data_IF_928109598408
#
_entry.id   IF_928109598408
#
_cell.length_a   1.000
_cell.length_b   1.000
_cell.length_c   1.000
_cell.angle_alpha   90.00
_cell.angle_beta   90.00
_cell.angle_gamma   90.00
#
_symmetry.space_group_name_H-M   'P 1'
#
loop_
_entity.id
_entity.type
_entity.pdbx_description
1 polymer ?
#
# COMPACT_ATOMS: atom_id res chain seq x y z
N UNK A 1 -2.54 31.52 37.96
CA UNK A 1 -1.39 31.95 36.85
C UNK A 1 -0.94 30.44 36.18
N UNK A 2 -1.21 29.12 36.81
CA UNK A 2 -1.27 28.03 36.86
C UNK A 2 -1.40 27.10 35.58
N UNK A 3 -2.76 27.41 35.12
CA UNK A 3 -3.12 26.63 34.44
C UNK A 3 -2.88 26.84 33.08
N UNK A 4 -2.47 27.99 32.40
CA UNK A 4 -2.08 28.60 31.11
C UNK A 4 -0.65 28.04 30.78
N UNK A 5 0.05 28.12 31.62
CA UNK A 5 1.33 27.84 31.96
C UNK A 5 1.53 26.21 31.33
N UNK A 6 0.66 25.18 31.95
CA UNK A 6 0.22 23.55 31.71
C UNK A 6 0.11 23.52 30.22
N UNK A 7 -0.68 24.03 29.93
CA UNK A 7 -1.30 24.15 28.39
C UNK A 7 -0.61 24.36 27.25
N UNK A 8 0.53 25.28 27.80
CA UNK A 8 1.06 25.78 26.63
C UNK A 8 2.49 24.71 26.75
N UNK A 9 2.77 24.13 27.46
CA UNK A 9 3.61 23.04 28.10
C UNK A 9 3.30 21.59 27.25
N UNK A 10 1.76 21.91 27.71
CA UNK A 10 1.12 20.18 26.99
C UNK A 10 1.74 20.23 25.03
N UNK A 11 0.99 21.51 24.54
CA UNK A 11 0.95 21.66 23.40
C UNK A 11 2.56 21.89 22.92
N UNK A 12 3.71 22.69 23.21
CA UNK A 12 5.00 22.54 23.07
C UNK A 12 5.46 20.95 23.18
N UNK A 13 5.06 20.00 24.26
CA UNK A 13 5.39 18.70 24.08
C UNK A 13 4.43 17.87 22.67
N UNK A 14 3.30 18.01 22.56
CA UNK A 14 2.45 17.65 21.31
C UNK A 14 3.20 18.41 20.33
N UNK A 15 3.67 19.62 19.84
CA UNK A 15 4.34 20.04 18.52
C UNK A 15 5.85 19.35 18.77
N UNK A 16 6.23 18.67 20.03
CA UNK A 16 7.68 18.31 20.09
C UNK A 16 7.28 16.60 19.57
N UNK A 17 5.86 15.92 19.82
CA UNK A 17 6.07 14.53 19.84
C UNK A 17 5.51 14.69 18.31
N UNK A 18 5.07 15.99 17.38
CA UNK A 18 4.83 15.37 16.66
C UNK A 18 5.74 16.07 15.08
N UNK A 19 6.96 16.58 16.04
CA UNK A 19 8.33 16.47 14.99
C UNK A 19 8.69 15.35 14.48
N UNK A 20 8.38 14.74 13.58
CA UNK A 20 8.45 13.52 12.51
C UNK A 20 10.08 13.82 12.21
N UNK A 21 10.93 12.58 12.70
CA UNK A 21 12.60 12.78 12.20
C UNK A 21 12.20 13.67 10.55
N UNK A 22 13.11 13.92 10.27
CA UNK A 22 13.14 14.43 8.56
C UNK A 22 13.72 13.49 8.52
N UNK A 23 13.08 12.57 7.09
CA UNK A 23 13.61 11.77 6.72
C UNK A 23 14.98 11.97 6.28
N UNK A 24 16.06 11.28 6.37
CA UNK A 24 17.37 11.56 5.89
C UNK A 24 17.43 11.50 4.40
N UNK A 25 17.85 12.72 3.74
CA UNK A 25 17.89 12.91 2.87
C UNK A 25 19.30 12.32 2.33
N UNK A 26 19.19 11.36 0.80
CA UNK A 26 20.36 11.66 0.21
C UNK A 26 20.44 9.85 0.24
N UNK A 27 19.51 9.14 0.29
CA UNK A 27 20.27 7.63 0.04
C UNK A 27 19.93 7.64 -1.61
N UNK A 28 18.45 7.70 -2.41
CA UNK A 28 18.03 8.00 -3.65
C UNK A 28 18.70 8.78 -4.45
N UNK A 29 19.23 8.65 -5.39
CA UNK A 29 19.73 9.13 -6.67
C UNK A 29 18.72 9.87 -7.73
N UNK A 30 19.23 10.81 -8.64
CA UNK A 30 18.33 11.32 -9.48
C UNK A 30 18.43 10.87 -10.90
N UNK A 31 17.83 10.03 -11.94
CA UNK A 31 17.69 9.79 -13.10
C UNK A 31 18.09 11.09 -14.31
N UNK A 32 19.03 11.01 -14.96
CA UNK A 32 18.83 12.37 -15.03
C UNK A 32 18.54 12.39 -16.42
N UNK A 33 18.29 11.23 -17.51
CA UNK A 33 17.36 11.15 -18.71
C UNK A 33 16.85 10.20 -18.91
N UNK A 34 15.35 10.18 -19.10
CA UNK A 34 14.44 9.49 -19.63
C UNK A 34 13.01 9.33 -19.99
N UNK A 35 13.51 10.64 -21.50
CA UNK A 35 12.28 10.98 -22.05
C UNK A 35 11.66 12.19 -21.99
N UNK A 36 10.51 12.46 -22.83
CA UNK A 36 9.68 13.65 -22.75
C UNK A 36 9.09 13.90 -21.42
N UNK A 37 8.75 13.10 -20.81
CA UNK A 37 8.21 13.32 -19.28
C UNK A 37 7.02 13.89 -19.44
N UNK A 38 5.66 13.73 -20.08
CA UNK A 38 4.70 14.45 -20.17
C UNK A 38 3.87 14.37 -19.15
N UNK A 39 4.10 13.60 -18.13
CA UNK A 39 3.42 14.06 -16.51
C UNK A 39 3.97 14.70 -15.82
N UNK A 40 5.24 14.98 -16.14
CA UNK A 40 6.15 16.22 -15.56
C UNK A 40 6.39 15.75 -13.37
N UNK A 41 6.69 14.47 -13.87
CA UNK A 41 7.05 13.83 -12.95
C UNK A 41 8.56 13.81 -12.58
N UNK A 42 8.98 13.79 -11.25
CA UNK A 42 10.81 13.48 -10.79
C UNK A 42 11.04 12.32 -10.23
N UNK A 43 12.02 11.75 -10.70
CA UNK A 43 12.04 10.87 -10.28
C UNK A 43 13.74 10.44 -9.59
N UNK A 44 13.43 9.13 -8.63
CA UNK A 44 14.55 8.87 -7.78
C UNK A 44 14.64 7.34 -8.46
N UNK A 45 16.37 7.08 -7.50
CA UNK A 45 16.45 5.69 -8.01
C UNK A 45 17.54 4.69 -6.85
N UNK A 46 17.47 3.65 -6.79
CA UNK A 46 18.21 3.29 -5.56
C UNK A 46 18.79 2.06 -6.25
N UNK A 47 20.15 2.18 -6.24
CA UNK A 47 20.84 1.12 -6.90
C UNK A 47 21.90 0.55 -5.75
N UNK A 48 21.09 -0.95 -5.30
CA UNK A 48 22.80 -1.74 -4.07
C UNK A 48 23.76 -1.74 -4.53
N UNK A 49 24.96 -1.40 -3.82
CA UNK A 49 26.20 -1.75 -4.03
C UNK A 49 26.43 -3.34 -4.47
N UNK A 50 25.66 -4.32 -4.13
CA UNK A 50 25.62 -5.60 -4.68
C UNK A 50 24.03 -6.16 -5.09
N UNK A 51 24.27 -6.16 -6.68
CA UNK A 51 23.27 -6.50 -7.85
C UNK A 51 23.92 -7.46 -8.97
N UNK A 52 23.20 -8.11 -9.04
CA UNK A 52 23.23 -9.20 -10.27
C UNK A 52 23.01 -8.27 -11.66
N UNK A 53 23.86 -8.89 -12.38
CA UNK A 53 23.97 -8.50 -13.62
C UNK A 53 22.88 -8.22 -14.24
N UNK A 54 21.82 -8.81 -14.14
CA UNK A 54 19.78 -8.62 -14.92
C UNK A 54 19.51 -8.75 -13.64
N UNK A 55 19.65 -7.45 -12.42
CA UNK A 55 18.41 -7.58 -11.54
C UNK A 55 17.01 -7.07 -11.66
N UNK A 56 16.44 -7.81 -10.33
CA UNK A 56 14.89 -7.02 -10.89
C UNK A 56 14.47 -5.66 -10.50
N UNK A 57 13.51 -5.20 -10.99
CA UNK A 57 13.39 -3.77 -10.59
C UNK A 57 12.38 -3.39 -9.49
N UNK A 58 11.64 -2.85 -9.04
CA UNK A 58 10.83 -2.80 -8.17
C UNK A 58 10.65 -0.87 -8.06
N UNK A 59 9.22 -0.68 -8.63
CA UNK A 59 8.63 0.77 -9.25
C UNK A 59 7.89 0.71 -7.97
N UNK A 60 8.49 2.26 -6.77
CA UNK A 60 7.74 2.66 -5.94
C UNK A 60 7.14 3.61 -5.77
N UNK A 61 5.72 3.88 -5.50
CA UNK A 61 4.69 4.97 -5.68
C UNK A 61 4.03 5.39 -3.86
N UNK A 62 4.90 6.79 -3.92
CA UNK A 62 3.50 7.15 -2.69
C UNK A 62 2.95 7.60 -2.85
N UNK A 63 1.68 7.88 -1.70
CA UNK A 63 0.98 8.44 -1.15
C UNK A 63 0.69 9.67 -1.22
N UNK A 64 -0.47 10.79 -1.37
CA UNK A 64 -0.19 11.49 -1.13
C UNK A 64 0.26 12.95 -0.01
N UNK A 65 1.02 13.85 -0.65
CA UNK A 65 2.09 15.11 1.13
C UNK A 65 3.25 14.16 0.40
N UNK A 66 3.28 13.02 0.48
CA UNK A 66 4.98 12.03 0.91
C UNK A 66 5.72 12.63 -0.32
N UNK A 67 7.06 12.16 -0.19
CA UNK A 67 8.05 12.36 -1.63
C UNK A 67 8.71 10.63 -1.31
N UNK A 68 9.50 10.46 -2.36
CA UNK A 68 10.03 9.55 -2.43
C UNK A 68 11.63 9.15 -1.24
N UNK A 69 12.03 9.52 -0.98
CA UNK A 69 12.77 9.69 0.36
C UNK A 69 11.84 9.40 1.60
N UNK A 70 11.15 9.82 1.52
CA UNK A 70 9.74 10.20 2.90
C UNK A 70 9.54 8.37 2.85
N UNK A 71 8.70 7.91 1.40
CA UNK A 71 8.23 6.71 1.46
C UNK A 71 9.17 5.62 1.30
N UNK A 72 10.22 6.05 0.78
CA UNK A 72 11.32 4.86 0.83
C UNK A 72 12.00 4.61 2.66
N UNK A 73 12.14 5.36 3.28
CA UNK A 73 12.58 5.75 4.87
C UNK A 73 11.42 4.84 5.56
N UNK A 74 9.67 5.20 5.66
CA UNK A 74 9.38 4.55 6.24
C UNK A 74 8.88 3.06 6.12
N UNK A 75 8.74 2.88 4.53
CA UNK A 75 8.87 1.44 4.04
C UNK A 75 10.13 0.66 3.90
N UNK A 76 11.16 1.29 4.01
CA UNK A 76 12.47 0.82 4.35
C UNK A 76 12.46 -0.21 2.93
N UNK A 77 12.24 0.34 1.36
CA UNK A 77 12.18 0.04 0.56
C UNK A 77 13.92 -0.82 -0.14
N UNK A 78 14.60 0.88 0.31
CA UNK A 78 16.09 0.42 0.10
C UNK A 78 17.23 -0.32 0.66
N UNK A 79 16.49 -0.13 2.30
CA UNK A 79 17.32 -0.93 2.90
C UNK A 79 16.52 -2.48 2.30
N UNK A 80 15.80 -3.31 2.33
CA UNK A 80 15.63 -4.47 1.61
C UNK A 80 16.32 -4.72 0.40
N UNK A 81 16.96 -3.45 -0.57
CA UNK A 81 17.45 -3.80 -1.75
C UNK A 81 18.96 -4.17 -1.88
N UNK A 82 19.37 -3.25 -0.16
CA UNK A 82 20.68 -3.64 -0.05
C UNK A 82 21.06 -5.51 0.65
N UNK A 83 19.98 -5.69 1.33
CA UNK A 83 20.01 -6.95 1.43
C UNK A 83 20.06 -7.99 0.41
N UNK A 84 19.09 -7.78 -1.03
CA UNK A 84 18.50 -8.50 -1.53
C UNK A 84 18.73 -8.23 -3.02
N UNK A 85 19.19 -7.39 -3.11
CA UNK A 85 20.13 -6.87 -4.56
C UNK A 85 19.19 -6.55 -5.70
N UNK A 86 18.29 -5.82 -5.31
CA UNK A 86 17.40 -5.76 -6.52
C UNK A 86 17.01 -4.04 -6.64
N UNK A 87 17.09 -3.81 -7.80
CA UNK A 87 16.81 -1.69 -7.78
C UNK A 87 15.97 -1.51 -8.15
N UNK A 88 15.65 -0.35 -7.34
CA UNK A 88 14.37 0.45 -7.19
C UNK A 88 14.18 1.83 -7.94
N UNK A 89 12.92 1.90 -8.16
CA UNK A 89 12.52 2.98 -9.24
C UNK A 89 11.37 3.55 -8.24
N UNK A 90 12.31 5.29 -7.98
CA UNK A 90 10.70 6.01 -7.18
C UNK A 90 10.28 7.22 -8.21
N UNK A 91 9.62 7.38 -8.92
CA UNK A 91 8.30 8.38 -9.36
C UNK A 91 7.81 9.04 -8.08
N UNK A 92 8.29 10.55 -8.17
CA UNK A 92 7.89 11.26 -7.56
C UNK A 92 6.95 12.75 -8.22
N UNK A 93 5.84 12.86 -7.27
CA UNK A 93 5.29 13.95 -7.92
C UNK A 93 5.67 15.31 -7.11
N UNK A 94 4.87 16.33 -7.98
CA UNK A 94 5.86 17.83 -7.82
C UNK A 94 4.44 18.94 -7.44
N UNK A 95 4.75 18.97 -6.62
CA UNK A 95 3.24 20.22 -6.20
C UNK A 95 3.19 21.22 -7.19
N UNK A 96 3.94 21.49 -8.60
CA UNK A 96 3.67 22.83 -9.42
C UNK A 96 2.52 21.69 -10.32
N UNK A 97 2.51 20.27 -10.38
CA UNK A 97 1.78 19.37 -11.03
C UNK A 97 0.06 18.78 -10.19
N UNK A 98 1.17 18.92 -9.04
CA UNK A 98 -0.89 18.42 -7.87
C UNK A 98 -0.41 19.39 -6.61
N UNK A 99 -0.87 20.13 -5.88
CA UNK A 99 -0.18 20.53 -4.21
C UNK A 99 -0.19 19.75 -3.52
N UNK A 100 -1.28 18.57 -3.78
CA UNK A 100 -1.18 17.88 -2.22
C UNK A 100 -0.20 16.52 -2.79
N UNK A 101 0.87 16.69 -3.44
CA UNK A 101 1.55 15.63 -3.90
C UNK A 101 1.19 14.22 -4.52
N UNK A 102 -0.24 14.11 -4.84
CA UNK A 102 -1.12 13.03 -5.18
C UNK A 102 -0.41 12.74 -6.76
N UNK A 103 -0.69 11.32 -6.87
CA UNK A 103 -0.79 11.25 -8.07
C UNK A 103 -1.98 11.33 -8.98
N UNK A 104 -1.93 11.74 -10.10
CA UNK A 104 -3.59 11.96 -10.88
C UNK A 104 -4.27 11.53 -11.49
N UNK A 105 -4.60 9.80 -10.60
CA UNK A 105 -4.61 8.92 -10.67
C UNK A 105 -6.09 8.94 -11.44
N UNK A 106 -7.17 9.77 -11.19
CA UNK A 106 -8.39 10.63 -11.40
C UNK A 106 -8.65 11.50 -12.82
N UNK A 107 -7.14 11.52 -13.17
CA UNK A 107 -7.10 12.54 -14.24
C UNK A 107 -7.12 11.66 -15.92
N UNK A 108 -8.07 11.39 -16.70
CA UNK A 108 -7.71 10.34 -18.10
C UNK A 108 -6.76 11.14 -19.10
N UNK A 109 -6.21 12.53 -18.93
CA UNK A 109 -4.68 12.92 -19.64
C UNK A 109 -3.36 12.43 -18.86
N UNK A 110 -3.51 11.95 -17.52
CA UNK A 110 -2.41 11.32 -16.80
C UNK A 110 -2.69 9.80 -16.52
N UNK A 111 -4.02 8.52 -16.82
CA UNK A 111 -4.60 7.65 -16.01
C UNK A 111 -4.43 6.62 -17.74
N UNK A 112 -4.36 7.06 -18.64
CA UNK A 112 -4.78 6.50 -19.87
C UNK A 112 -3.14 6.20 -20.61
N UNK A 113 -3.11 4.37 -21.03
CA UNK A 113 -1.99 4.09 -21.72
C UNK A 113 -1.18 5.28 -22.78
N UNK A 114 0.16 5.71 -22.67
CA UNK A 114 0.59 6.22 -23.46
C UNK A 114 0.32 8.09 -23.14
N UNK A 115 0.12 8.27 -21.86
CA UNK A 115 -0.09 9.85 -21.88
C UNK A 115 0.55 10.33 -20.66
N UNK A 116 0.28 11.29 -19.84
CA UNK A 116 0.27 11.68 -18.93
C UNK A 116 1.55 11.16 -18.07
N UNK A 117 1.18 11.04 -16.69
CA UNK A 117 1.99 10.02 -15.51
C UNK A 117 2.04 8.43 -15.50
N UNK A 118 1.48 8.27 -16.34
CA UNK A 118 1.45 6.93 -16.81
C UNK A 118 2.31 6.38 -17.75
N UNK A 119 2.46 7.65 -18.68
CA UNK A 119 3.59 7.30 -19.87
C UNK A 119 5.39 7.90 -19.03
N UNK A 120 5.14 8.80 -18.28
CA UNK A 120 6.72 9.00 -17.79
C UNK A 120 6.94 8.18 -17.07
N UNK A 121 6.13 7.52 -16.12
CA UNK A 121 6.23 6.10 -15.71
C UNK A 121 7.00 5.35 -16.42
N UNK A 122 6.51 4.89 -17.21
CA UNK A 122 6.62 3.66 -18.49
C UNK A 122 8.57 3.90 -19.12
N UNK A 123 8.30 5.38 -19.25
CA UNK A 123 9.74 6.04 -19.87
C UNK A 123 11.22 5.73 -18.54
N UNK A 124 10.98 6.06 -17.51
CA UNK A 124 11.93 6.13 -16.42
C UNK A 124 11.92 4.38 -16.09
N UNK A 125 11.17 3.51 -16.52
CA UNK A 125 11.16 2.40 -16.35
C UNK A 125 11.98 1.48 -17.62
N UNK A 126 12.01 2.22 -18.38
CA UNK A 126 12.71 1.47 -19.65
C UNK A 126 14.30 2.42 -19.57
N UNK A 127 13.99 3.55 -19.22
CA UNK A 127 15.55 4.23 -19.20
C UNK A 127 16.40 2.95 -18.26
N UNK A 128 15.30 2.76 -17.04
CA UNK A 128 16.69 1.98 -15.81
C UNK A 128 16.42 0.70 -16.39
N UNK A 129 16.04 0.16 -17.23
CA UNK A 129 16.43 -1.15 -18.02
C UNK A 129 17.57 -0.86 -18.50
N UNK A 130 17.57 0.34 -19.41
CA UNK A 130 18.72 0.46 -20.74
C UNK A 130 20.24 0.62 -19.79
N UNK A 131 19.95 1.40 -18.69
CA UNK A 131 20.93 1.97 -17.62
C UNK A 131 21.69 0.78 -16.71
N UNK A 132 20.91 0.03 -16.47
CA UNK A 132 20.89 -1.29 -15.71
C UNK A 132 21.21 -2.58 -15.69
N UNK A 133 20.34 -2.89 -16.74
CA UNK A 133 20.70 -4.22 -17.65
C UNK A 133 19.31 -5.25 -17.05
N UNK A 134 17.96 -4.58 -16.34
CA UNK A 134 17.25 -5.18 -15.60
C UNK A 134 16.58 -6.11 -16.51
N UNK A 135 16.34 -7.53 -15.46
CA UNK A 135 15.28 -8.00 -16.20
C UNK A 135 14.15 -7.74 -16.41
N UNK A 136 13.76 -8.03 -17.73
CA UNK A 136 12.18 -7.54 -18.37
C UNK A 136 11.07 -8.43 -17.66
N UNK A 137 11.55 -9.49 -17.29
CA UNK A 137 10.30 -10.40 -16.83
C UNK A 137 10.44 -10.05 -15.14
N UNK A 138 11.20 -9.55 -14.44
CA UNK A 138 11.24 -9.29 -13.07
C UNK A 138 10.84 -7.61 -12.40
N UNK A 139 10.04 -7.24 -13.16
CA UNK A 139 9.54 -6.16 -13.14
C UNK A 139 8.26 -5.76 -11.99
N UNK A 140 8.33 -4.94 -11.13
CA UNK A 140 7.40 -5.14 -10.08
C UNK A 140 6.60 -3.70 -9.61
N UNK A 141 5.65 -3.79 -9.40
CA UNK A 141 5.07 -2.32 -9.38
C UNK A 141 4.34 -1.93 -7.92
N UNK A 142 4.27 -1.02 -6.93
CA UNK A 142 3.67 -1.09 -5.64
C UNK A 142 3.45 0.47 -5.34
N UNK A 143 2.74 0.87 -4.27
CA UNK A 143 2.39 1.91 -4.08
C UNK A 143 1.27 2.14 -2.85
N UNK A 144 0.96 3.13 -2.18
CA UNK A 144 0.28 3.86 -1.17
C UNK A 144 -1.05 4.90 -1.74
N UNK A 145 -2.07 4.36 -1.57
CA UNK A 145 -3.50 5.45 -1.66
C UNK A 145 -3.41 5.97 -2.90
N UNK A 146 -3.32 7.10 -3.27
CA UNK A 146 -3.03 7.57 -4.24
C UNK A 146 -1.76 7.21 -5.31
N UNK A 147 -0.54 6.41 -4.65
CA UNK A 147 0.13 5.43 -5.55
C UNK A 147 -0.45 4.25 -5.92
N UNK A 148 -0.91 3.92 -4.96
CA UNK A 148 -1.79 2.64 -4.90
C UNK A 148 -2.82 2.36 -6.00
N UNK A 149 -3.51 3.62 -6.18
CA UNK A 149 -4.51 3.68 -7.61
C UNK A 149 -3.54 4.25 -8.85
N UNK A 150 -2.31 4.51 -8.70
CA UNK A 150 -1.63 4.40 -9.82
C UNK A 150 -0.94 3.34 -10.01
N UNK A 151 -0.83 2.23 -9.22
CA UNK A 151 0.21 1.10 -9.18
C UNK A 151 -1.15 -0.20 -9.75
N UNK A 152 -2.90 0.31 -9.87
CA UNK A 152 -3.70 -0.32 -10.65
C UNK A 152 -3.82 0.18 -11.95
N UNK A 153 -3.52 1.47 -12.43
CA UNK A 153 -3.69 2.33 -13.37
C UNK A 153 -2.76 1.63 -14.48
N UNK A 154 -1.37 1.67 -13.60
CA UNK A 154 0.00 0.66 -14.59
C UNK A 154 -0.44 -0.18 -14.77
N UNK A 155 -0.52 -1.40 -13.86
CA UNK A 155 -0.92 -2.90 -14.29
C UNK A 155 -2.13 -3.06 -15.35
N UNK A 156 -2.65 -2.03 -15.33
CA UNK A 156 -3.82 -2.57 -16.64
C UNK A 156 -3.37 -1.83 -18.11
N UNK A 157 -2.48 -0.75 -17.81
CA UNK A 157 -2.36 0.16 -18.97
C UNK A 157 -1.00 -0.32 -19.49
N UNK A 158 0.22 -0.95 -18.95
CA UNK A 158 0.85 -1.68 -19.50
C UNK A 158 1.22 -2.96 -18.76
N UNK A 159 0.20 -4.20 -18.45
CA UNK A 159 0.45 -5.46 -18.16
C UNK A 159 1.57 -6.73 -18.58
N UNK A 160 2.52 -6.21 -19.98
CA UNK A 160 3.14 -6.57 -20.46
C UNK A 160 4.57 -6.24 -19.78
N UNK A 161 4.54 -4.51 -19.11
CA UNK A 161 6.03 -4.75 -18.26
C UNK A 161 6.14 -5.11 -16.93
N UNK A 162 4.82 -5.75 -16.48
CA UNK A 162 5.10 -6.47 -14.99
C UNK A 162 5.15 -7.42 -14.24
N UNK A 163 5.86 -8.07 -14.30
CA UNK A 163 5.15 -9.32 -13.73
C UNK A 163 4.72 -9.92 -12.36
N UNK A 164 4.40 -8.18 -11.41
CA UNK A 164 3.32 -8.14 -10.55
C UNK A 164 3.20 -7.49 -9.75
N UNK A 165 2.32 -6.98 -9.07
CA UNK A 165 1.89 -5.56 -8.08
C UNK A 165 1.14 -5.54 -7.26
N UNK A 166 1.60 -4.96 -6.35
CA UNK A 166 0.79 -4.62 -4.87
C UNK A 166 0.13 -3.13 -4.61
N UNK A 167 -1.27 -3.60 -4.41
CA UNK A 167 -1.85 -2.30 -4.38
C UNK A 167 -2.44 -2.60 -3.07
N UNK A 168 -1.50 -0.74 -2.56
CA UNK A 168 -1.91 -0.59 -0.72
C UNK A 168 -2.72 0.50 -0.46
N UNK A 169 -3.83 -0.19 0.30
CA UNK A 169 -4.94 1.01 0.59
C UNK A 169 -5.40 2.03 -0.65
N UNK A 170 -5.48 1.62 -2.00
CA UNK A 170 -5.62 2.01 -3.37
C UNK A 170 -7.11 1.51 -3.80
N UNK A 171 -7.16 2.07 -5.28
CA UNK A 171 -8.49 2.67 -5.59
C UNK A 171 -8.93 1.12 -7.24
N UNK A 172 -9.59 0.72 -7.43
CA UNK A 172 -9.74 -0.12 -8.57
C UNK A 172 -10.13 0.83 -9.98
N UNK A 173 -8.96 0.11 -10.63
CA UNK A 173 -8.75 0.99 -12.59
C UNK A 173 -9.95 1.24 -13.25
N UNK A 174 -9.76 2.53 -13.54
CA UNK A 174 -11.27 3.40 -13.94
C UNK A 174 -12.07 3.76 -12.98
N UNK A 175 -12.05 3.65 -11.97
CA UNK A 175 -12.91 4.22 -10.71
C UNK A 175 -13.40 5.51 -10.29
N UNK A 176 -12.71 6.39 -11.50
CA UNK A 176 -12.82 7.81 -11.57
C UNK A 176 -12.07 8.24 -12.37
N UNK A 177 -12.96 9.78 -13.20
CA UNK A 177 -12.60 10.15 -14.55
C UNK A 177 -12.05 11.86 -13.79
N UNK A 178 -12.54 11.82 -12.87
CA UNK A 178 -12.43 13.30 -12.55
C UNK A 178 -12.59 13.73 -10.96
N UNK A 179 -12.37 14.38 -10.32
CA UNK A 179 -12.08 14.62 -8.78
C UNK A 179 -13.27 14.26 -7.82
N UNK A 180 -14.23 14.98 -8.34
CA UNK A 180 -15.82 14.39 -7.64
C UNK A 180 -16.06 12.79 -7.60
N UNK A 181 -15.91 12.48 -8.71
CA UNK A 181 -16.03 10.99 -8.72
C UNK A 181 -14.66 10.47 -7.36
N UNK A 182 -13.34 11.22 -8.07
CA UNK A 182 -12.31 10.21 -6.97
C UNK A 182 -13.33 10.37 -5.16
N UNK A 183 -13.52 11.37 -5.10
CA UNK A 183 -13.58 11.61 -3.90
C UNK A 183 -14.82 10.73 -3.44
N UNK A 184 -15.88 10.79 -4.28
CA UNK A 184 -17.13 9.44 -4.27
C UNK A 184 -16.12 7.74 -4.11
N UNK A 185 -15.48 7.77 -4.69
CA UNK A 185 -14.99 6.27 -5.04
C UNK A 185 -13.94 5.35 -3.70
N UNK A 186 -13.21 6.93 -3.65
CA UNK A 186 -12.41 6.99 -1.72
C UNK A 186 -13.40 6.59 -0.77
N UNK A 187 -15.25 7.11 -0.48
CA UNK A 187 -15.95 7.07 0.35
C UNK A 187 -16.83 5.97 0.36
N UNK A 188 -17.14 5.65 -0.76
CA UNK A 188 -17.79 4.65 -0.95
C UNK A 188 -18.16 4.44 -2.41
N UNK A 189 -17.63 2.97 -2.73
CA UNK A 189 -17.38 2.62 -3.71
C UNK A 189 -18.56 1.89 -3.97
N UNK A 190 -19.46 2.14 -5.54
CA UNK A 190 -20.59 1.78 -5.82
C UNK A 190 -20.34 0.38 -6.01
N UNK A 191 -21.66 -0.20 -6.23
CA UNK A 191 -21.59 -1.74 -6.09
C UNK A 191 -21.18 -2.23 -7.87
N UNK A 192 -20.31 -2.80 -7.13
CA UNK A 192 -19.44 -3.44 -8.74
C UNK A 192 -19.91 -4.64 -9.17
N UNK A 193 -19.97 -4.44 -10.51
CA UNK A 193 -19.89 -5.81 -11.43
C UNK A 193 -18.67 -6.23 -11.52
N UNK A 194 -17.53 -7.33 -10.88
CA UNK A 194 -16.68 -7.44 -11.16
C UNK A 194 -15.91 -8.02 -12.53
N UNK A 195 -17.36 -8.08 -13.55
CA UNK A 195 -16.74 -8.51 -14.82
C UNK A 195 -17.11 -6.82 -16.08
N UNK A 196 -17.64 -6.10 -15.24
CA UNK A 196 -17.37 -4.94 -16.01
C UNK A 196 -16.53 -3.92 -15.58
N UNK A 197 -15.88 -3.87 -14.35
CA UNK A 197 -14.11 -3.66 -13.94
C UNK A 197 -13.44 -4.60 -14.49
N UNK A 198 -13.33 -5.89 -14.74
CA UNK A 198 -12.65 -6.36 -15.35
C UNK A 198 -12.31 -6.46 -16.88
N UNK A 199 -13.58 -5.58 -17.42
CA UNK A 199 -13.62 -5.20 -18.76
C UNK A 199 -12.82 -3.80 -19.25
N UNK A 200 -12.68 -3.05 -17.75
CA UNK A 200 -11.92 -1.99 -18.38
C UNK A 200 -10.38 -2.13 -18.42
N UNK A 201 -9.91 -3.12 -17.07
CA UNK A 201 -8.75 -3.61 -17.41
C UNK A 201 -8.10 -4.07 -18.95
N UNK A 202 -9.15 -5.14 -19.52
CA UNK A 202 -9.17 -5.71 -20.49
C UNK A 202 -9.26 -4.78 -21.77
N UNK A 203 -9.67 -3.51 -21.98
CA UNK A 203 -9.84 -2.79 -22.52
C UNK A 203 -8.87 -1.26 -23.15
N UNK A 204 -8.13 -2.08 -21.09
CA UNK A 204 -7.34 -0.13 -21.21
C UNK A 204 -5.64 -0.55 -22.10
N UNK A 205 -5.53 -1.27 -22.63
CA UNK A 205 -4.22 -2.32 -23.45
C UNK A 205 -4.78 -3.08 -24.53
N UNK A 206 -3.96 -3.30 -25.68
CA UNK A 206 -3.96 -4.64 -26.46
C UNK A 206 -3.38 -5.69 -26.12
N UNK A 207 -3.63 -6.23 -25.03
CA UNK A 207 -2.66 -7.22 -23.93
C UNK A 207 -4.12 -7.96 -23.72
N UNK A 208 -3.66 -9.21 -23.82
CA UNK A 208 -4.18 -10.90 -23.93
C UNK A 208 -3.89 -12.01 -22.69
N UNK A 209 -2.92 -11.43 -22.19
CA UNK A 209 -2.56 -12.22 -21.14
C UNK A 209 -0.87 -12.81 -21.42
N UNK A 210 0.02 -13.29 -20.94
CA UNK A 210 -0.72 -13.65 -19.46
C UNK A 210 -0.56 -12.77 -18.17
N UNK A 211 -1.45 -11.86 -17.59
CA UNK A 211 -1.64 -10.56 -16.28
C UNK A 211 -0.94 -11.28 -15.46
N UNK A 212 -0.14 -9.96 -14.71
CA UNK A 212 0.63 -9.52 -13.85
C UNK A 212 -0.43 -10.74 -12.28
N UNK A 213 0.60 -10.92 -11.47
CA UNK A 213 -0.13 -11.54 -10.42
C UNK A 213 -0.15 -10.18 -9.47
N UNK A 214 -1.37 -10.03 -8.70
CA UNK A 214 -1.88 -9.07 -7.72
C UNK A 214 -1.91 -9.19 -6.01
N UNK A 215 -1.16 -8.22 -5.51
CA UNK A 215 -1.62 -8.23 -3.89
C UNK A 215 -2.19 -7.28 -3.65
N UNK A 216 -3.35 -7.34 -2.79
CA UNK A 216 -4.27 -6.09 -2.10
C UNK A 216 -3.92 -6.10 -0.87
N UNK A 217 -4.06 -4.86 0.05
CA UNK A 217 -3.40 -4.53 0.85
C UNK A 217 -4.21 -3.59 1.69
N UNK A 218 -5.30 -3.68 2.62
CA UNK A 218 -5.73 -2.43 3.10
C UNK A 218 -6.13 -3.01 4.85
N UNK A 219 -6.35 -2.10 5.33
CA UNK A 219 -6.76 -1.76 6.74
C UNK A 219 -8.03 -1.42 7.11
N UNK A 220 -9.05 -2.52 8.03
CA UNK A 220 -10.15 -2.40 8.46
C UNK A 220 -10.54 -1.60 8.70
N UNK A 221 -9.69 -0.69 9.25
CA UNK A 221 -10.33 0.74 10.01
C UNK A 221 -9.82 2.06 8.94
N UNK A 222 -9.63 1.68 8.11
CA UNK A 222 -8.88 3.04 7.14
C UNK A 222 -10.37 3.82 6.62
N UNK A 223 -10.34 5.14 7.20
CA UNK A 223 -11.33 6.25 7.31
C UNK A 223 -10.94 6.77 6.16
N UNK A 224 -9.95 7.03 5.07
CA UNK A 224 -9.49 7.64 4.33
C UNK A 224 -10.03 6.94 2.98
N UNK A 225 -9.68 5.65 2.69
CA UNK A 225 -10.30 4.86 1.79
C UNK A 225 -10.67 4.20 2.11
N UNK A 226 -11.88 3.94 1.66
CA UNK A 226 -12.84 3.12 2.47
C UNK A 226 -12.78 1.10 1.66
N UNK A 227 -12.32 1.05 2.60
CA UNK A 227 -11.42 -0.85 2.48
C UNK A 227 -12.62 -1.96 1.53
N UNK A 228 -14.05 -1.27 1.31
CA UNK A 228 -14.40 -2.04 0.37
C UNK A 228 -13.81 -1.96 -1.79
N UNK A 229 -13.37 -0.83 -1.40
CA UNK A 229 -12.50 -0.60 -2.21
C UNK A 229 -11.70 -1.94 -2.79
N UNK A 230 -10.97 -2.46 -1.45
CA UNK A 230 -10.06 -3.69 -1.85
C UNK A 230 -10.86 -4.82 -2.58
N UNK A 231 -12.31 -5.02 -1.69
CA UNK A 231 -13.30 -5.85 -2.59
C UNK A 231 -13.35 -5.89 -3.89
N UNK A 232 -13.35 -4.13 -4.57
CA UNK A 232 -13.62 -4.13 -6.22
C UNK A 232 -12.60 -3.94 -6.99
N UNK A 233 -10.90 -4.19 -6.35
CA UNK A 233 -10.09 -4.53 -6.62
C UNK A 233 -10.01 -5.98 -7.27
N UNK A 234 -9.78 -6.55 -5.65
CA UNK A 234 -10.34 -8.19 -5.90
C UNK A 234 -10.90 -8.55 -7.02
N UNK A 235 -12.75 -8.06 -7.22
CA UNK A 235 -13.67 -8.39 -8.08
C UNK A 235 -12.87 -8.07 -9.58
N UNK A 236 -12.41 -6.63 -9.64
CA UNK A 236 -11.86 -6.37 -11.15
C UNK A 236 -10.95 -7.51 -11.58
N UNK A 237 -9.86 -8.06 -10.30
CA UNK A 237 -8.22 -9.06 -10.94
C UNK A 237 -9.18 -10.54 -10.64
N UNK A 238 -10.00 -11.04 -10.13
CA UNK A 238 -10.72 -12.20 -10.33
C UNK A 238 -11.51 -12.32 -11.47
N UNK A 239 -11.95 -11.19 -12.14
CA UNK A 239 -12.55 -11.11 -13.62
C UNK A 239 -11.04 -11.60 -15.05
N UNK A 240 -10.56 -10.51 -14.39
CA UNK A 240 -9.05 -10.31 -15.52
C UNK A 240 -8.57 -12.04 -15.41
N UNK A 241 -8.38 -12.62 -14.12
CA UNK A 241 -7.96 -14.05 -14.25
C UNK A 241 -8.88 -15.03 -14.85
N UNK A 242 -9.85 -14.72 -14.76
CA UNK A 242 -10.92 -15.94 -14.52
C UNK A 242 -11.19 -16.53 -13.59
N UNK A 243 -10.93 -16.03 -12.15
CA UNK A 243 -11.38 -16.80 -10.85
C UNK A 243 -12.44 -16.67 -10.65
N UNK A 244 -13.31 -17.60 -10.83
CA UNK A 244 -15.08 -17.85 -10.81
C UNK A 244 -15.34 -18.66 -9.08
N UNK A 245 -14.44 -18.72 -8.31
CA UNK A 245 -14.31 -19.51 -7.17
C UNK A 245 -13.93 -18.49 -5.67
N UNK A 246 -14.40 -19.23 -4.52
CA UNK A 246 -13.34 -18.50 -3.52
C UNK A 246 -12.05 -18.37 -3.73
N UNK A 247 -11.60 -17.83 -2.13
CA UNK A 247 -10.14 -18.57 -2.28
C UNK A 247 -9.62 -19.97 -2.05
N UNK A 248 -8.43 -20.64 -2.20
CA UNK A 248 -7.80 -21.56 -2.67
C UNK A 248 -7.52 -21.66 -1.18
N UNK A 249 -7.22 -20.89 -0.50
CA UNK A 249 -6.56 -20.56 0.91
C UNK A 249 -6.38 -19.78 1.87
N UNK A 250 -6.85 -19.33 2.73
CA UNK A 250 -7.36 -18.55 3.73
C UNK A 250 -6.52 -18.81 5.08
N UNK A 251 -5.61 -17.95 5.62
CA UNK A 251 -4.31 -18.70 6.94
C UNK A 251 -4.52 -17.22 7.31
N UNK A 252 -4.18 -16.76 8.56
CA UNK A 252 -3.26 -15.76 9.37
C UNK A 252 -1.66 -15.73 9.23
N UNK A 253 -1.90 -14.45 8.63
CA UNK A 253 -0.50 -14.12 8.99
C UNK A 253 0.31 -12.94 10.20
N UNK A 254 0.81 -13.29 10.78
CA UNK A 254 1.60 -12.32 11.82
C UNK A 254 -0.23 -11.85 12.46
N UNK A 255 -0.87 -12.32 12.15
CA UNK A 255 -2.78 -12.05 12.85
C UNK A 255 -3.12 -11.11 12.06
N UNK A 256 -3.54 -11.26 11.07
CA UNK A 256 -3.85 -10.44 9.95
C UNK A 256 -4.21 -11.38 8.59
N UNK A 257 -5.65 -11.39 8.37
CA UNK A 257 -6.04 -12.10 7.58
C UNK A 257 -5.68 -11.99 5.69
N UNK A 258 -4.48 -13.88 5.26
CA UNK A 258 -4.21 -13.36 3.77
C UNK A 258 -5.63 -14.47 3.20
N UNK A 259 -5.96 -13.85 1.74
CA UNK A 259 -6.61 -15.22 0.78
C UNK A 259 -5.66 -15.35 -0.55
N UNK A 260 -5.81 -16.14 -0.88
CA UNK A 260 -4.64 -17.08 -2.04
C UNK A 260 -5.55 -17.30 -3.03
N UNK A 261 -5.64 -16.57 -4.20
CA UNK A 261 -6.23 -17.68 -5.37
C UNK A 261 -4.98 -17.89 -6.57
N UNK A 262 -5.76 -19.33 -6.98
CA UNK A 262 -4.18 -19.54 -7.42
C UNK A 262 -4.90 -20.05 -9.49
N UNK A 263 -3.96 -20.11 -9.92
CA UNK A 263 -4.16 -20.35 -11.40
C UNK A 263 -4.25 -21.78 -11.54
N UNK A 264 -4.25 -22.19 -13.10
CA UNK A 264 -5.02 -23.37 -13.14
C UNK A 264 -3.91 -24.38 -13.04
N UNK A 265 -2.20 -23.80 -12.88
CA UNK A 265 -0.87 -24.33 -12.48
C UNK A 265 -0.73 -24.46 -11.05
N UNK A 266 -1.46 -23.91 -10.18
CA UNK A 266 -1.55 -23.67 -9.20
C UNK A 266 -0.53 -22.83 -8.20
N UNK A 267 -0.32 -21.62 -9.61
CA UNK A 267 0.51 -20.65 -8.93
C UNK A 267 -0.28 -19.50 -8.39
N UNK A 268 0.30 -18.74 -7.49
CA UNK A 268 -0.65 -17.34 -6.82
C UNK A 268 -0.63 -16.71 -7.92
N UNK A 269 -1.89 -15.94 -8.45
CA UNK A 269 -2.63 -14.95 -9.19
C UNK A 269 -2.63 -14.19 -7.89
N UNK A 270 -3.73 -13.87 -7.32
CA UNK A 270 -4.22 -13.08 -6.57
C UNK A 270 -4.14 -13.16 -5.08
N UNK A 271 -4.18 -12.34 -4.46
CA UNK A 271 -3.61 -12.38 -2.84
C UNK A 271 -4.34 -11.22 -2.12
N UNK A 272 -4.81 -11.21 -1.04
CA UNK A 272 -5.88 -10.26 -0.16
C UNK A 272 -5.42 -9.74 1.02
N UNK A 273 -4.20 -8.84 1.78
CA UNK A 273 -4.26 -9.00 3.16
C UNK A 273 -5.00 -8.08 3.90
N UNK A 274 -5.99 -8.64 4.93
CA UNK A 274 -7.19 -7.66 5.31
C UNK A 274 -6.44 -7.27 6.74
N UNK A 275 -5.42 -5.96 6.83
CA UNK A 275 -4.89 -5.14 7.94
C UNK A 275 -5.42 -5.17 9.55
N UNK A 276 -6.26 -6.50 10.26
CA UNK A 276 -7.21 -5.58 11.20
C UNK A 276 -6.54 -4.77 12.09
N UNK A 277 -7.61 -3.58 12.30
CA UNK A 277 -8.04 -2.46 13.20
C UNK A 277 -7.01 -1.38 12.72
N UNK A 278 -6.28 -1.42 11.31
CA UNK A 278 -4.96 -0.63 11.13
C UNK A 278 -5.94 0.79 9.98
N UNK A 279 -5.34 1.97 10.21
CA UNK A 279 -6.24 3.01 9.36
C UNK A 279 -5.23 3.00 7.94
N UNK A 280 -5.47 4.23 7.55
CA UNK A 280 -5.17 4.51 6.31
C UNK A 280 -3.33 4.49 6.38
N UNK A 281 -2.48 3.79 6.00
CA UNK A 281 -1.29 3.70 5.81
C UNK A 281 -0.71 2.51 5.05
N UNK A 282 0.18 2.27 4.95
CA UNK A 282 1.77 1.09 4.80
C UNK A 282 1.56 0.46 6.03
N UNK A 283 1.43 -0.93 5.93
CA UNK A 283 1.54 -1.59 6.76
C UNK A 283 2.99 -1.84 7.45
N UNK A 284 3.58 -1.78 8.54
CA UNK A 284 5.53 -2.13 8.72
C UNK A 284 5.15 -3.29 10.29
N UNK A 285 6.46 -3.89 10.36
CA UNK A 285 7.08 -4.82 11.45
C UNK A 285 8.41 -3.82 11.31
N UNK A 286 8.62 -3.47 12.56
CA UNK A 286 9.58 -2.32 13.24
C UNK A 286 10.38 -3.00 14.28
N UNK A 287 10.28 -4.21 14.26
CA UNK A 287 11.08 -5.01 15.29
C UNK A 287 10.99 -6.67 15.00
N UNK A 288 12.10 -7.17 15.49
CA UNK A 288 12.29 -8.93 15.04
C UNK A 288 12.66 -9.06 13.48
N UNK A 289 13.37 -10.21 13.54
CA UNK A 289 14.07 -10.17 12.19
C UNK A 289 13.49 -10.01 11.02
N UNK A 290 11.93 -9.59 10.83
CA UNK A 290 11.69 -9.13 9.72
C UNK A 290 11.05 -7.85 9.81
N UNK A 291 12.04 -6.96 10.43
CA UNK A 291 11.56 -5.67 10.84
C UNK A 291 12.23 -4.65 9.46
N UNK A 292 10.88 -3.96 9.02
CA UNK A 292 12.00 -3.10 7.81
C UNK A 292 11.20 -2.13 8.09
N UNK A 293 11.54 -1.03 7.73
CA UNK A 293 10.95 0.69 7.51
C UNK A 293 11.25 1.16 8.94
N UNK A 294 10.50 2.17 8.90
CA UNK A 294 9.98 3.05 10.23
C UNK A 294 9.09 3.81 10.52
N UNK A 295 7.99 4.15 11.30
CA UNK A 295 6.96 4.23 12.11
C UNK A 295 7.25 6.05 11.63
N UNK A 296 5.80 6.13 10.68
CA UNK A 296 5.92 7.82 10.77
C UNK A 296 4.38 8.01 10.37
N UNK A 297 3.82 9.01 9.48
CA UNK A 297 3.06 9.40 9.08
C UNK A 297 2.11 8.23 7.90
N UNK A 298 1.13 8.22 7.91
CA UNK A 298 0.92 6.37 7.33
C UNK A 298 1.70 5.14 6.86
N UNK A 299 2.76 5.55 7.49
CA UNK A 299 3.40 4.27 8.19
C UNK A 299 3.32 3.50 9.49
N UNK A 300 2.72 2.50 9.20
CA UNK A 300 2.02 2.17 10.56
C UNK A 300 2.17 0.89 10.96
N UNK A 301 2.85 0.60 12.45
CA UNK A 301 3.38 -0.42 13.12
C UNK A 301 2.43 -1.51 12.96
N UNK A 302 2.35 -2.65 12.96
CA UNK A 302 0.77 -3.72 12.82
C UNK A 302 1.49 -5.11 13.28
N UNK A 303 2.98 -5.25 13.34
CA UNK A 303 3.62 -6.37 13.48
C UNK A 303 3.55 -7.35 12.21
N UNK A 304 3.58 -6.82 10.73
CA UNK A 304 3.67 -7.11 9.38
C UNK A 304 4.50 -6.46 8.86
N UNK A 305 5.78 -6.96 8.49
CA UNK A 305 5.85 -5.69 7.12
C UNK A 305 5.05 -6.09 5.98
N UNK A 306 4.36 -5.06 5.18
CA UNK A 306 4.37 -4.94 3.67
C UNK A 306 5.21 -5.21 2.48
N UNK A 307 6.44 -4.61 2.55
CA UNK A 307 7.11 -4.81 2.09
C UNK A 307 8.18 -6.04 2.05
N UNK A 308 8.45 -6.47 3.26
CA UNK A 308 9.15 -7.94 2.98
C UNK A 308 8.36 -8.93 2.73
N UNK A 309 7.17 -8.81 3.19
CA UNK A 309 6.33 -10.11 2.87
C UNK A 309 5.85 -9.95 0.96
N UNK A 310 5.91 -8.79 0.65
CA UNK A 310 5.78 -8.36 -0.85
C UNK A 310 6.67 -9.05 -1.92
N UNK A 311 7.86 -8.44 -1.74
CA UNK A 311 9.42 -8.50 -1.87
C UNK A 311 9.03 -10.36 -1.71
N UNK A 312 9.00 -11.31 -1.01
CA UNK A 312 9.02 -12.59 -0.81
C UNK A 312 8.13 -13.12 -1.69
N UNK A 313 7.01 -12.67 -2.04
CA UNK A 313 6.03 -13.08 -2.64
C UNK A 313 6.32 -12.95 -3.90
N UNK A 314 7.07 -11.69 -4.87
CA UNK A 314 7.45 -11.59 -5.65
C UNK A 314 8.74 -12.52 -6.45
N UNK A 315 9.44 -13.29 -5.28
CA UNK A 315 10.73 -13.87 -5.54
C UNK A 315 11.94 -13.38 -5.23
N UNK A 316 11.66 -11.99 -4.47
CA UNK A 316 12.96 -11.26 -4.45
C UNK A 316 13.46 -11.45 -3.05
N UNK A 317 13.24 -11.56 -2.33
CA UNK A 317 13.48 -12.03 -0.88
C UNK A 317 13.26 -13.65 -0.50
N UNK A 318 14.06 -14.07 0.27
CA UNK A 318 14.15 -15.33 1.35
C UNK A 318 12.69 -15.36 2.01
N UNK A 319 11.96 -16.81 2.05
CA UNK A 319 10.75 -16.70 3.01
C UNK A 319 11.96 -16.64 4.34
N UNK A 320 11.20 -16.35 5.72
CA UNK A 320 11.47 -16.56 6.66
C UNK A 320 12.09 -17.70 7.04
N UNK A 321 13.01 -18.38 7.69
CA UNK A 321 12.93 -19.66 8.36
C UNK A 321 12.01 -20.11 9.13
N UNK A 322 11.06 -20.97 8.95
CA UNK A 322 10.17 -21.36 9.83
C UNK A 322 10.76 -21.56 11.37
N UNK A 323 10.76 -20.34 12.29
CA UNK A 323 10.99 -21.06 13.43
C UNK A 323 10.51 -22.43 13.62
N UNK A 324 11.34 -23.29 13.98
CA UNK A 324 11.12 -24.68 13.98
C UNK A 324 10.17 -24.52 15.58
N UNK A 325 9.25 -24.11 16.31
CA UNK A 325 8.48 -24.89 17.00
C UNK A 325 8.32 -26.22 17.04
N UNK A 326 9.19 -27.19 17.38
CA UNK A 326 9.41 -28.63 17.67
C UNK A 326 9.99 -28.29 19.15
N UNK A 327 9.11 -28.31 19.89
CA UNK A 327 8.93 -28.41 21.19
C UNK A 327 7.33 -29.20 21.59
N UNK A 328 7.67 -30.67 21.22
CA UNK A 328 6.63 -31.28 21.98
C UNK A 328 6.76 -31.49 23.33
N UNK A 329 6.27 -30.42 24.05
CA UNK A 329 5.95 -31.11 25.66
C UNK A 329 5.69 -32.59 25.79
N UNK A 330 6.22 -33.08 26.38
CA UNK A 330 5.38 -35.01 27.00
C UNK A 330 3.90 -34.32 28.21
N UNK A 331 3.41 -35.19 27.62
CA UNK A 331 2.25 -34.92 28.14
C UNK A 331 2.38 -35.95 29.17
N UNK A 332 2.72 -35.33 31.16
CA UNK A 332 2.38 -35.94 31.56
C UNK A 332 0.78 -36.81 31.96
N UNK A 333 0.57 -37.79 31.85
CA UNK A 333 -0.61 -38.10 32.18
C UNK A 333 -1.01 -38.21 33.70
N UNK A 334 -1.88 -37.86 34.34
CA UNK A 334 -2.52 -38.04 35.95
C UNK A 334 -2.43 -37.38 36.61
N UNK A 335 -2.83 -35.73 36.91
CA UNK A 335 -3.26 -35.21 38.17
C UNK A 335 -4.50 -35.11 37.95
N UNK A 336 -5.94 -35.03 38.58
CA UNK A 336 -7.05 -34.81 39.04
C UNK A 336 -6.70 -33.69 39.76
N UNK A 337 -6.94 -32.38 39.43
CA UNK A 337 -7.62 -31.54 40.16
C UNK A 337 -8.53 -31.01 40.56
N UNK A 338 -9.36 -31.60 41.84
CA UNK A 338 -10.74 -31.27 42.36
C UNK A 338 -11.03 -29.33 42.19
N UNK A 339 -11.65 -29.01 42.00
CA UNK A 339 -12.43 -27.21 41.81
C UNK A 339 -13.32 -27.25 42.78
N UNK A 340 -13.06 -26.03 43.50
CA UNK A 340 -13.84 -25.91 44.88
C UNK A 340 -14.99 -25.25 44.04
N UNK A 341 -16.36 -25.31 43.90
CA UNK A 341 -17.31 -24.41 43.71
C UNK A 341 -17.11 -22.84 44.61
N UNK A 342 -17.07 -21.62 43.64
CA UNK A 342 -17.39 -20.55 43.81
C UNK A 342 -18.89 -19.66 43.27
N UNK A 343 -19.51 -19.32 44.63
CA UNK A 343 -20.74 -19.10 45.03
C UNK A 343 -20.85 -18.10 43.89
N UNK A 344 -22.23 -17.44 43.38
CA UNK A 344 -22.92 -16.52 42.41
C UNK A 344 -22.50 -15.22 43.78
N UNK A 345 -21.62 -14.01 42.94
CA UNK A 345 -21.65 -12.79 44.17
C UNK A 345 -22.83 -11.66 43.20
N UNK A 346 -23.58 -11.42 43.86
CA UNK A 346 -24.75 -10.53 42.95
C UNK A 346 -23.98 -9.05 42.69
N UNK A 347 -24.03 -8.75 41.50
CA UNK A 347 -23.88 -7.71 40.73
C UNK A 347 -25.04 -6.53 41.28
N UNK A 348 -24.44 -5.33 42.00
CA UNK A 348 -24.89 -4.08 42.31
C UNK A 348 -24.83 -3.22 40.61
N UNK A 349 -25.81 -2.63 40.89
CA UNK A 349 -26.41 -1.90 39.80
C UNK A 349 -25.06 -0.58 39.79
N UNK A 350 -24.28 -0.14 39.07
CA UNK A 350 -23.82 1.36 38.83
C UNK A 350 -24.18 1.72 36.90
N UNK A 351 -24.89 3.06 37.55
CA UNK A 351 -25.99 4.23 36.81
C UNK A 351 -25.06 3.88 35.34
N UNK A 352 -25.88 3.94 34.57
CA UNK A 352 -26.04 5.14 32.81
C UNK A 352 -25.22 5.70 32.91
N UNK A 353 -23.97 5.56 32.28
CA UNK A 353 -23.04 6.66 31.85
C UNK A 353 -23.93 6.96 30.03
N UNK A 354 -24.31 7.83 29.72
CA UNK A 354 -25.01 8.48 28.64
C UNK A 354 -24.03 8.53 27.45
N UNK A 355 -23.94 8.23 26.27
CA UNK A 355 -23.11 8.02 24.86
C UNK A 355 -22.06 9.51 25.25
N UNK A 356 -21.31 9.41 24.92
CA UNK A 356 -20.24 10.44 24.72
C UNK A 356 -20.24 10.87 23.07
N UNK A 357 -20.66 12.41 22.64
CA UNK A 357 -20.68 12.53 21.49
C UNK A 357 -19.03 12.13 20.34
N UNK A 358 -19.52 11.20 19.57
CA UNK A 358 -18.01 10.68 18.86
C UNK A 358 -18.12 12.41 18.08
N UNK A 359 -16.80 13.47 17.95
CA UNK A 359 -16.89 14.63 16.93
C UNK A 359 -16.78 13.70 15.67
N UNK A 360 -17.89 13.83 14.90
CA UNK A 360 -17.56 13.85 13.53
C UNK A 360 -17.15 14.51 12.85
N UNK A 361 -15.67 14.66 13.17
CA UNK A 361 -14.67 15.32 12.39
C UNK A 361 -14.12 14.61 10.99
N UNK A 362 -14.08 15.39 9.92
CA UNK A 362 -13.39 14.76 8.54
C UNK A 362 -12.33 14.56 8.45
N UNK A 363 -11.32 13.13 8.44
CA UNK A 363 -10.14 12.31 8.21
C UNK A 363 -9.04 13.67 8.37
N UNK A 364 -7.88 14.33 8.79
CA UNK A 364 -6.94 14.97 8.45
C UNK A 364 -6.85 15.12 6.67
N UNK A 365 -6.27 13.63 6.27
CA UNK A 365 -6.03 13.58 4.91
C UNK A 365 -7.56 14.26 3.85
N UNK A 366 -9.04 13.86 4.17
CA UNK A 366 -9.64 14.28 3.08
C UNK A 366 -10.13 15.46 2.92
N UNK A 367 -9.41 15.87 4.69
CA UNK A 367 -9.83 17.32 4.70
C UNK A 367 -8.93 17.97 3.96
N UNK A 368 -7.65 17.94 3.67
CA UNK A 368 -6.26 18.17 3.24
C UNK A 368 -6.93 18.37 1.77
N UNK A 369 -7.30 17.09 0.92
CA UNK A 369 -7.93 17.08 -0.31
C UNK A 369 -8.90 18.22 -0.81
N UNK A 370 -9.83 18.19 0.28
CA UNK A 370 -10.94 19.19 -0.17
C UNK A 370 -10.44 20.71 0.06
N UNK A 371 -9.37 20.89 0.97
CA UNK A 371 -9.62 22.16 0.89
C UNK A 371 -8.78 22.67 -0.38
N UNK A 372 -7.43 22.31 -1.09
CA UNK A 372 -6.29 21.98 -1.74
C UNK A 372 -7.80 22.05 -3.46
N UNK A 373 -9.35 21.35 -3.24
CA UNK A 373 -9.61 21.39 -4.38
C UNK A 373 -10.56 22.62 -4.27
N UNK A 374 -10.68 23.31 -3.16
CA UNK A 374 -11.41 24.63 -3.19
C UNK A 374 -10.92 25.58 -3.59
N UNK A 375 -9.06 25.53 -2.85
CA UNK A 375 -8.31 26.57 -3.57
C UNK A 375 -7.63 26.57 -4.87
N UNK A 376 -7.68 25.39 -5.39
CA UNK A 376 -7.63 25.04 -6.62
C UNK A 376 -9.31 25.59 -7.86
N UNK A 377 -9.90 26.07 -6.96
CA UNK A 377 -11.74 26.44 -7.94
C UNK A 377 -12.00 25.12 -8.39
N UNK A 378 -11.82 23.96 -8.20
CA UNK A 378 -12.68 22.49 -8.55
C UNK A 378 -13.93 22.42 -7.69
N UNK A 379 -13.90 22.55 -6.70
CA UNK A 379 -14.88 23.05 -5.38
C UNK A 379 -15.54 23.75 -5.12
N UNK A 380 -16.62 24.12 -4.68
CA UNK A 380 -17.69 25.19 -4.43
C UNK A 380 -18.15 25.02 -3.33
#
# INVERSE_FOLDING_TARGET
MGKFSATIAKLAALRAAASTPAAPSGRLSELTAFGPNPGALKERTYIPSRSSDRPALVVVLHGCTQTADGYDFGAGWSRLADEQGFVLLFPEQQRTNNPNLCFNWFSPADSVRDRGEVLSIRQMIEAMIDAHGIDRSRIFVTGLSAGGAMTSILLAAYPELFAGGAIIAGLPYGSASNVAQALEAMRRPGKYDGNALGDLVRSASGHSGPWPCISVWHGTADATVNSANADAILAQWMSVHGLNHGPDATEMVAGHRRRIWNDAAGRPVLEDYRIANMGHGTPLATSGEEACGNVMPHMLEVGISSTRTIAVSWGLAGAPEAATASQSVPRDEDEVLDLPTLRTARLERLGSVGPVPVPSGKSGVQKIIEDALRSAGLMR
#
